data_IF_081525403053
#
_entry.id   IF_081525403053
#
_cell.length_a   1.000
_cell.length_b   1.000
_cell.length_c   1.000
_cell.angle_alpha   90.00
_cell.angle_beta   90.00
_cell.angle_gamma   90.00
#
_symmetry.space_group_name_H-M   'P 1'
#
loop_
_entity.id
_entity.type
_entity.pdbx_description
1 polymer ?
#
# COMPACT_ATOMS: atom_id res chain seq x y z
N UNK A 1 27.48 -6.37 -1.14
CA UNK A 1 26.12 -6.40 -1.18
C UNK A 1 25.51 -7.64 -0.18
N UNK A 2 24.82 -6.96 1.13
CA UNK A 2 24.23 -8.16 2.15
C UNK A 2 22.94 -8.57 1.80
N UNK A 3 22.20 -9.28 0.98
CA UNK A 3 21.24 -9.50 0.72
C UNK A 3 19.86 -9.42 1.71
N UNK A 4 20.56 -10.28 2.43
CA UNK A 4 19.84 -9.98 3.65
C UNK A 4 19.04 -9.39 3.82
N UNK A 5 19.60 -7.53 4.28
CA UNK A 5 19.28 -6.68 4.49
C UNK A 5 17.96 -5.92 3.56
N UNK A 6 17.61 -6.49 2.48
CA UNK A 6 16.38 -6.04 1.95
C UNK A 6 15.33 -7.04 2.38
N UNK A 7 15.16 -8.15 3.01
CA UNK A 7 14.63 -8.54 3.36
C UNK A 7 13.62 -8.35 4.02
N UNK A 8 12.91 -6.97 4.64
CA UNK A 8 12.57 -6.63 5.44
C UNK A 8 11.31 -5.65 4.42
N UNK A 9 11.68 -5.20 3.47
CA UNK A 9 11.87 -4.47 2.25
C UNK A 9 10.89 -5.33 1.49
N UNK A 10 11.80 -6.44 1.19
CA UNK A 10 10.77 -7.65 0.27
C UNK A 10 9.27 -7.48 1.35
N UNK A 11 9.37 -8.36 2.10
CA UNK A 11 7.88 -8.52 3.33
C UNK A 11 7.22 -7.33 2.78
N UNK A 12 8.11 -6.15 3.02
CA UNK A 12 6.71 -4.89 2.91
C UNK A 12 6.01 -4.69 1.57
N UNK A 13 6.58 -5.06 0.62
CA UNK A 13 6.34 -5.49 -0.84
C UNK A 13 4.97 -6.10 -0.94
N UNK A 14 5.50 -7.25 -0.70
CA UNK A 14 4.60 -8.61 -0.14
C UNK A 14 3.47 -8.44 -0.02
N UNK A 15 3.47 -7.26 1.10
CA UNK A 15 2.30 -7.14 1.97
C UNK A 15 1.39 -5.81 1.57
N UNK A 16 2.15 -5.03 0.72
CA UNK A 16 1.16 -4.51 -0.45
C UNK A 16 0.14 -4.77 -1.16
N UNK A 17 1.24 -5.86 -2.06
CA UNK A 17 0.77 -6.29 -3.42
C UNK A 17 -0.74 -7.41 -2.32
N UNK A 18 -0.76 -7.74 -1.12
CA UNK A 18 -1.79 -8.79 -0.38
C UNK A 18 -2.68 -7.84 -0.02
N UNK A 19 -2.43 -6.85 0.29
CA UNK A 19 -3.77 -5.07 0.76
C UNK A 19 -4.03 -4.97 -1.30
N UNK A 20 -3.37 -4.95 -2.05
CA UNK A 20 -4.24 -4.11 -3.09
C UNK A 20 -5.19 -5.24 -3.59
N UNK A 21 -5.04 -6.75 -3.67
CA UNK A 21 -5.88 -7.40 -3.70
C UNK A 21 -6.83 -7.77 -3.06
N UNK A 22 -7.09 -7.63 -1.90
CA UNK A 22 -7.88 -6.91 -0.33
C UNK A 22 -8.84 -5.98 -1.59
N UNK A 23 -8.24 -5.08 -1.93
CA UNK A 23 -9.15 -3.88 -2.15
C UNK A 23 -10.34 -4.62 -2.47
N UNK A 24 -10.72 -5.43 -4.02
CA UNK A 24 -11.06 -6.10 -5.21
C UNK A 24 -12.23 -6.28 -4.66
N UNK A 25 -12.29 -7.51 -3.83
CA UNK A 25 -13.57 -8.08 -2.79
C UNK A 25 -14.51 -7.34 -2.44
N UNK A 26 -14.22 -5.95 -1.28
CA UNK A 26 -15.09 -5.34 -0.59
C UNK A 26 -15.69 -4.32 -1.21
N UNK A 27 -14.88 -3.70 -2.26
CA UNK A 27 -15.01 -1.87 -2.60
C UNK A 27 -16.18 -2.47 -4.01
N UNK A 28 -15.91 -3.76 -4.85
CA UNK A 28 -16.66 -3.98 -6.41
C UNK A 28 -17.63 -4.56 -5.35
N UNK A 29 -17.88 -5.17 -4.71
CA UNK A 29 -19.25 -6.29 -4.44
C UNK A 29 -19.79 -5.18 -3.74
N UNK A 30 -19.72 -3.86 -2.99
CA UNK A 30 -20.37 -2.81 -2.60
C UNK A 30 -21.07 -1.82 -3.65
N UNK A 31 -20.08 -1.67 -4.74
CA UNK A 31 -20.39 -1.04 -5.55
C UNK A 31 -21.65 -2.02 -6.54
N UNK A 32 -21.40 -3.25 -6.62
CA UNK A 32 -22.73 -3.83 -7.49
C UNK A 32 -23.71 -3.65 -6.34
N UNK A 33 -23.59 -3.57 -4.99
CA UNK A 33 -25.04 -3.57 -4.71
C UNK A 33 -25.77 -2.55 -4.53
N UNK A 34 -24.98 -1.37 -4.60
CA UNK A 34 -25.53 0.25 -4.87
C UNK A 34 -26.95 -0.26 -5.63
N UNK A 35 -27.94 0.71 -5.27
CA UNK A 35 -29.31 0.04 -6.27
C UNK A 35 -29.60 1.13 -6.99
N UNK A 36 -29.18 2.90 -6.74
CA UNK A 36 -29.62 3.55 -7.55
C UNK A 36 -27.64 3.93 -8.31
N UNK A 37 -27.73 3.13 -9.41
CA UNK A 37 -26.31 3.89 -9.96
C UNK A 37 -26.36 5.48 -10.01
N UNK A 38 -26.85 6.49 -9.88
CA UNK A 38 -26.51 7.73 -10.59
C UNK A 38 -25.78 8.46 -9.64
N UNK A 39 -26.38 7.40 -8.28
CA UNK A 39 -25.06 8.22 -7.17
C UNK A 39 -23.46 7.99 -7.30
N UNK A 40 -23.28 6.67 -8.12
CA UNK A 40 -21.81 6.46 -8.60
C UNK A 40 -21.39 7.77 -9.76
N UNK A 41 -19.75 8.29 -9.53
CA UNK A 41 -19.49 8.65 -10.25
C UNK A 41 -19.32 8.52 -11.90
N UNK A 42 -20.01 9.71 -12.29
CA UNK A 42 -20.46 9.53 -13.59
C UNK A 42 -19.00 10.43 -15.01
N UNK A 43 -18.22 10.36 -14.47
CA UNK A 43 -16.94 11.38 -15.27
C UNK A 43 -16.19 9.74 -15.80
N UNK A 44 -15.11 10.51 -16.81
CA UNK A 44 -14.34 9.51 -17.06
C UNK A 44 -12.63 9.69 -15.90
N UNK A 45 -12.68 8.63 -15.72
CA UNK A 45 -11.05 8.92 -14.81
C UNK A 45 -12.05 8.97 -13.36
N UNK A 46 -12.43 8.56 -13.13
CA UNK A 46 -12.89 8.13 -11.24
C UNK A 46 -11.72 7.66 -10.86
N UNK A 47 -11.88 8.19 -9.20
CA UNK A 47 -10.64 7.53 -8.20
C UNK A 47 -11.48 7.11 -7.34
N UNK A 48 -10.61 6.58 -6.46
CA UNK A 48 -11.25 5.59 -4.98
C UNK A 48 -11.57 6.55 -4.33
N UNK A 49 -11.16 8.14 -4.16
CA UNK A 49 -11.91 8.54 -3.53
C UNK A 49 -13.17 9.70 -3.89
N UNK A 50 -13.67 9.23 -4.83
CA UNK A 50 -14.90 9.65 -5.58
C UNK A 50 -16.20 8.56 -4.93
N UNK A 51 -15.43 7.39 -4.41
CA UNK A 51 -16.28 6.16 -3.50
C UNK A 51 -16.81 6.59 -2.26
N UNK A 52 -16.00 7.97 -1.77
CA UNK A 52 -16.21 8.07 -0.08
C UNK A 52 -17.82 8.80 -0.02
N UNK A 53 -18.36 8.14 0.99
CA UNK A 53 -19.82 8.68 1.30
C UNK A 53 -20.62 7.81 -0.13
N UNK A 54 -20.12 7.05 -0.88
CA UNK A 54 -21.35 6.40 -2.01
C UNK A 54 -21.62 5.14 -1.60
N UNK A 55 -20.27 4.76 -0.88
CA UNK A 55 -20.32 3.22 -0.21
C UNK A 55 -19.61 3.29 0.83
N UNK A 56 -19.97 2.10 1.69
CA UNK A 56 -19.60 2.13 3.03
C UNK A 56 -18.37 2.29 3.28
N UNK A 57 -18.16 2.67 4.36
CA UNK A 57 -16.74 3.23 4.42
C UNK A 57 -15.54 2.10 4.80
N UNK A 58 -16.39 0.97 4.94
CA UNK A 58 -15.52 -0.25 5.27
C UNK A 58 -14.61 -1.10 4.21
N UNK A 59 -15.43 -0.56 3.29
CA UNK A 59 -15.19 -1.09 1.65
C UNK A 59 -14.37 -0.56 1.24
N UNK A 60 -14.22 1.04 1.82
CA UNK A 60 -13.10 1.95 1.09
C UNK A 60 -11.68 1.50 1.93
N UNK A 61 -11.47 0.92 3.51
CA UNK A 61 -10.87 1.35 4.13
C UNK A 61 -9.02 0.19 3.44
N UNK A 62 -9.56 -1.01 3.25
CA UNK A 62 -8.21 -1.53 2.84
C UNK A 62 -7.27 -0.62 1.31
N UNK A 63 -8.26 0.55 0.94
CA UNK A 63 -7.76 1.08 -0.05
C UNK A 63 -7.12 2.16 0.25
N UNK A 64 -7.50 2.86 1.89
CA UNK A 64 -6.79 3.79 2.12
C UNK A 64 -5.26 3.27 2.81
N UNK A 65 -5.60 1.80 3.35
CA UNK A 65 -4.11 0.88 3.67
C UNK A 65 -3.37 0.93 2.79
N UNK A 66 -3.74 0.80 2.01
CA UNK A 66 -2.69 0.23 0.07
C UNK A 66 -1.95 2.03 -0.02
N UNK A 67 -2.78 2.90 0.23
CA UNK A 67 -2.62 3.98 0.29
C UNK A 67 -1.07 4.54 1.58
N UNK A 68 -1.75 4.56 2.95
CA UNK A 68 -1.06 4.51 3.47
C UNK A 68 0.88 3.80 3.71
N UNK A 69 0.79 2.67 2.85
CA UNK A 69 1.69 1.54 2.36
C UNK A 69 2.74 2.02 1.49
N UNK A 70 2.39 3.39 0.47
CA UNK A 70 3.09 3.91 -0.41
C UNK A 70 3.86 5.10 0.08
N UNK A 71 2.83 6.17 0.70
CA UNK A 71 3.29 7.17 1.19
C UNK A 71 4.28 7.22 2.75
N UNK A 72 4.20 6.20 3.50
CA UNK A 72 4.93 6.50 4.80
C UNK A 72 6.19 5.77 4.70
N UNK A 73 6.34 4.19 4.41
CA UNK A 73 7.58 3.57 3.83
C UNK A 73 8.48 3.98 2.87
N UNK A 74 8.12 5.08 2.31
CA UNK A 74 8.91 5.23 1.31
C UNK A 74 10.68 5.70 1.25
N UNK A 75 10.57 5.84 2.54
CA UNK A 75 12.05 6.11 3.09
C UNK A 75 12.49 5.07 3.64
N UNK A 76 12.05 4.24 4.42
CA UNK A 76 12.48 2.75 4.39
C UNK A 76 12.76 1.71 3.44
N UNK A 77 12.52 1.94 2.16
CA UNK A 77 12.86 1.65 1.00
C UNK A 77 14.08 1.75 0.66
N UNK A 78 13.96 3.20 0.58
CA UNK A 78 15.51 4.17 0.30
C UNK A 78 16.56 3.85 1.50
N UNK A 79 16.14 3.69 2.42
CA UNK A 79 17.04 3.72 3.35
C UNK A 79 17.94 1.63 3.49
N UNK A 80 16.57 0.68 3.23
CA UNK A 80 17.34 -0.14 2.82
C UNK A 80 18.20 -0.53 1.71
N UNK A 81 17.82 0.26 1.20
CA UNK A 81 18.53 -0.35 -0.21
C UNK A 81 19.57 0.87 -0.46
N UNK A 82 20.15 1.65 0.47
CA UNK A 82 21.23 2.37 0.23
C UNK A 82 22.16 1.50 1.30
N UNK A 83 21.99 0.97 2.88
CA UNK A 83 22.61 0.06 3.32
C UNK A 83 22.83 -1.20 2.95
N UNK A 84 21.97 -1.83 2.42
CA UNK A 84 22.36 -3.33 1.37
C UNK A 84 23.51 -3.19 0.28
N UNK A 85 23.80 -2.12 -0.28
CA UNK A 85 24.48 -1.64 -1.10
C UNK A 85 25.85 -1.34 -0.59
N UNK A 86 25.71 -0.36 0.94
CA UNK A 86 26.88 0.17 1.31
C UNK A 86 27.72 -0.40 2.22
N UNK A 87 27.02 -1.74 2.38
CA UNK A 87 27.50 -2.95 3.40
C UNK A 87 27.61 -1.98 5.16
N UNK A 88 28.04 -3.40 5.72
CA UNK A 88 28.45 -2.41 6.72
C UNK A 88 29.78 -1.77 6.88
N UNK A 89 30.01 -0.44 8.02
CA UNK A 89 31.38 0.32 8.34
C UNK A 89 31.80 -0.86 9.95
N UNK A 90 33.30 0.17 9.71
CA UNK A 90 33.90 -0.35 11.06
C UNK A 90 33.25 0.42 12.63
N UNK A 91 32.28 1.15 12.24
CA UNK A 91 31.33 1.70 13.56
C UNK A 91 30.64 0.44 13.52
N UNK A 92 29.66 -0.13 12.91
CA UNK A 92 28.38 -1.08 12.39
C UNK A 92 28.97 -2.20 13.51
N UNK A 93 30.30 -2.50 12.85
CA UNK A 93 31.04 -4.03 14.24
C UNK A 93 31.09 -3.40 15.30
N UNK A 94 31.62 -2.56 15.22
CA UNK A 94 31.68 -2.06 17.00
C UNK A 94 30.63 -2.06 17.64
N UNK A 95 29.29 -1.48 17.39
CA UNK A 95 28.25 -1.22 18.44
C UNK A 95 27.39 -2.40 18.10
N UNK A 96 27.56 -3.68 17.15
CA UNK A 96 26.89 -4.80 17.24
C UNK A 96 27.08 -5.54 18.08
#
# INVERSE_FOLDING_TARGET
MQAQMLAPAAVLVLWTLVVLFWIIPPRFGSIAKVQDKSTLPGKPGVRGSDLEGVIPDRANWPAHNHTHLHEQPTLFYAISLILAVIGPGALDVTLA
#
